data_IF_748474238609
#
_entry.id   IF_748474238609
#
_cell.length_a   1.000
_cell.length_b   1.000
_cell.length_c   1.000
_cell.angle_alpha   90.00
_cell.angle_beta   90.00
_cell.angle_gamma   90.00
#
_symmetry.space_group_name_H-M   'P 1'
#
loop_
_entity.id
_entity.type
_entity.pdbx_description
1 polymer ?
#
# COMPACT_ATOMS: atom_id res chain seq x y z
N UNK A 1 24.10 17.09 -31.14
CA UNK A 1 23.38 16.28 -30.82
C UNK A 1 22.21 17.47 -29.88
N UNK A 2 21.69 18.52 -30.81
CA UNK A 2 20.59 18.82 -29.60
C UNK A 2 19.92 18.24 -29.04
N UNK A 3 19.78 18.24 -27.62
CA UNK A 3 18.71 17.07 -26.60
C UNK A 3 18.08 18.84 -25.92
N UNK A 4 17.41 18.98 -25.19
CA UNK A 4 16.71 20.12 -24.36
C UNK A 4 17.03 19.08 -22.96
N UNK A 5 17.70 20.09 -21.61
CA UNK A 5 17.63 19.11 -20.75
C UNK A 5 16.66 18.97 -20.26
N UNK A 6 16.43 17.33 -19.53
CA UNK A 6 14.93 17.29 -18.72
C UNK A 6 15.34 18.28 -17.27
N UNK A 7 13.74 18.62 -17.27
CA UNK A 7 13.56 19.94 -16.30
C UNK A 7 13.12 19.38 -15.01
N UNK A 8 13.76 19.66 -13.80
CA UNK A 8 13.34 19.11 -12.56
C UNK A 8 11.99 19.52 -11.89
N UNK A 9 11.26 19.24 -11.79
CA UNK A 9 9.89 19.19 -11.12
C UNK A 9 10.06 20.08 -9.25
N UNK A 10 10.04 21.55 -9.23
CA UNK A 10 9.66 21.64 -7.74
C UNK A 10 8.86 21.33 -6.95
N UNK A 11 7.29 20.58 -7.25
CA UNK A 11 6.59 20.18 -6.60
C UNK A 11 7.24 18.62 -6.06
N UNK A 12 6.62 18.38 -5.37
CA UNK A 12 6.51 16.53 -4.58
C UNK A 12 7.97 16.41 -3.74
N UNK A 13 7.91 15.45 -2.81
CA UNK A 13 8.45 14.89 -2.14
C UNK A 13 10.11 14.13 -2.72
N UNK A 14 10.02 13.94 -3.60
CA UNK A 14 10.77 13.49 -4.59
C UNK A 14 11.62 13.89 -5.57
N UNK A 15 12.57 13.29 -6.66
CA UNK A 15 13.15 13.64 -7.45
C UNK A 15 12.07 13.63 -8.81
N UNK A 16 11.74 13.75 -9.73
CA UNK A 16 11.07 14.45 -10.77
C UNK A 16 11.45 15.03 -11.24
N UNK A 17 10.97 14.89 -13.07
CA UNK A 17 11.83 15.50 -14.07
C UNK A 17 10.57 15.41 -15.77
N UNK A 18 10.66 16.59 -16.15
CA UNK A 18 10.01 16.64 -17.09
C UNK A 18 11.00 16.50 -18.45
N UNK A 19 10.66 15.43 -18.99
CA UNK A 19 11.45 15.14 -20.50
C UNK A 19 10.78 15.84 -21.95
N UNK A 20 11.05 16.46 -22.69
CA UNK A 20 10.70 17.39 -23.59
C UNK A 20 11.07 16.74 -24.83
N UNK A 21 10.68 17.12 -26.50
CA UNK A 21 10.29 16.52 -27.74
C UNK A 21 11.58 18.04 -27.93
N UNK A 22 12.10 17.70 -29.74
CA UNK A 22 12.94 18.33 -30.13
C UNK A 22 12.11 20.46 -30.18
N UNK A 23 11.04 20.20 -30.02
CA UNK A 23 10.12 21.34 -30.38
C UNK A 23 9.78 22.03 -28.66
N UNK A 24 9.99 21.33 -27.38
CA UNK A 24 10.23 21.91 -26.00
C UNK A 24 8.87 21.87 -25.71
N UNK A 25 8.09 21.15 -26.16
CA UNK A 25 6.99 20.25 -25.39
C UNK A 25 7.14 18.91 -24.27
N UNK A 26 6.61 19.65 -23.11
CA UNK A 26 6.77 17.78 -22.09
C UNK A 26 6.28 16.81 -22.41
N UNK A 27 7.02 15.69 -23.10
CA UNK A 27 5.93 14.47 -23.43
C UNK A 27 6.62 13.29 -22.59
N UNK A 28 6.96 13.00 -21.22
CA UNK A 28 7.43 12.53 -20.19
C UNK A 28 7.75 12.95 -18.68
N UNK A 29 7.43 12.02 -17.84
CA UNK A 29 7.81 12.54 -16.51
C UNK A 29 8.51 11.50 -15.95
N UNK A 30 9.85 11.70 -15.36
CA UNK A 30 10.87 10.81 -15.44
C UNK A 30 10.85 10.60 -13.20
N UNK A 31 10.63 9.57 -12.87
CA UNK A 31 11.09 9.37 -11.42
C UNK A 31 12.25 8.53 -11.16
N UNK A 32 13.24 8.78 -11.03
CA UNK A 32 14.35 7.46 -10.48
C UNK A 32 14.20 7.55 -9.13
N UNK A 33 14.29 5.73 -9.09
CA UNK A 33 13.94 5.14 -8.02
C UNK A 33 15.04 5.61 -6.37
N UNK A 34 16.32 5.73 -7.02
CA UNK A 34 16.72 6.16 -5.81
C UNK A 34 16.67 8.04 -5.46
N UNK A 35 15.81 8.16 -6.43
CA UNK A 35 15.89 9.97 -5.18
C UNK A 35 13.83 10.13 -4.93
N UNK A 36 13.34 9.20 -4.23
CA UNK A 36 12.32 9.20 -4.40
C UNK A 36 12.23 9.64 -2.56
N UNK A 37 11.21 10.13 -1.67
CA UNK A 37 11.61 10.47 -0.15
C UNK A 37 12.14 9.02 0.71
N UNK A 38 13.04 9.91 1.50
CA UNK A 38 13.67 9.30 2.13
C UNK A 38 15.02 8.05 1.22
N UNK A 39 15.13 8.14 -0.07
CA UNK A 39 16.34 7.54 -0.80
C UNK A 39 17.30 8.08 -0.42
N UNK A 40 18.35 7.62 -1.32
CA UNK A 40 19.95 8.39 -1.04
C UNK A 40 20.38 9.87 -1.90
N UNK A 41 19.58 9.44 -2.99
CA UNK A 41 19.99 10.87 -3.47
C UNK A 41 18.60 11.52 -3.84
N UNK A 42 17.96 11.45 -2.73
CA UNK A 42 16.50 12.39 -2.83
C UNK A 42 17.21 13.68 -2.98
N UNK A 43 16.78 14.48 -4.00
CA UNK A 43 17.17 15.94 -4.22
C UNK A 43 16.58 17.02 -2.98
N UNK A 44 15.54 16.88 -2.19
CA UNK A 44 14.98 18.04 -2.00
C UNK A 44 15.19 17.35 -0.04
N UNK A 45 16.35 17.10 0.05
CA UNK A 45 16.91 16.74 1.14
C UNK A 45 15.80 15.57 2.60
N UNK A 46 15.11 14.95 1.63
CA UNK A 46 14.65 14.24 2.79
C UNK A 46 15.10 12.95 2.42
N UNK A 47 16.43 12.44 2.58
CA UNK A 47 17.29 11.66 3.07
C UNK A 47 17.21 10.56 4.03
N UNK A 48 17.83 9.65 4.35
CA UNK A 48 18.36 8.69 5.80
C UNK A 48 17.71 7.53 5.93
N UNK A 49 17.41 7.05 4.86
CA UNK A 49 17.14 5.42 4.70
C UNK A 49 17.75 4.59 3.14
N UNK A 50 18.39 3.70 4.46
CA UNK A 50 18.36 2.57 2.52
C UNK A 50 17.33 2.44 1.69
N UNK A 51 17.54 2.00 0.80
CA UNK A 51 16.73 1.24 -0.71
C UNK A 51 16.49 -0.05 0.36
N UNK A 52 15.31 -0.77 0.37
CA UNK A 52 14.49 -1.29 0.98
C UNK A 52 14.54 -1.43 2.33
N UNK A 53 14.02 -0.41 2.87
CA UNK A 53 14.03 -0.27 4.08
C UNK A 53 12.23 0.43 3.97
N UNK A 54 11.60 0.25 5.14
CA UNK A 54 10.60 1.59 4.83
C UNK A 54 10.26 2.62 4.76
N UNK A 55 9.43 2.66 3.90
CA UNK A 55 9.21 4.34 3.29
C UNK A 55 8.23 5.03 3.86
N UNK A 56 7.54 6.05 3.09
CA UNK A 56 6.40 6.92 3.36
C UNK A 56 5.18 6.43 4.39
N UNK A 57 4.96 4.88 3.24
CA UNK A 57 4.20 4.02 4.08
C UNK A 57 4.96 3.14 4.25
N UNK A 58 4.67 2.06 5.22
CA UNK A 58 5.76 1.42 6.22
C UNK A 58 5.65 0.05 5.33
N UNK A 59 4.60 -0.03 4.73
CA UNK A 59 4.57 -1.48 3.58
C UNK A 59 4.90 -1.19 2.39
N UNK A 60 5.28 -0.06 1.20
CA UNK A 60 6.30 0.45 0.59
C UNK A 60 7.69 0.78 1.00
N UNK A 61 8.53 0.08 0.48
CA UNK A 61 9.87 0.55 1.04
C UNK A 61 10.24 1.01 -0.02
N UNK A 62 11.27 1.98 0.33
CA UNK A 62 12.08 2.82 -0.34
C UNK A 62 12.98 2.28 -1.67
N UNK A 63 12.52 2.99 -2.88
CA UNK A 63 13.32 2.41 -3.89
C UNK A 63 12.20 1.35 -4.65
N UNK A 64 11.17 1.63 -4.30
CA UNK A 64 9.83 0.77 -4.82
C UNK A 64 8.79 1.48 -5.82
N UNK A 65 8.44 2.73 -5.44
CA UNK A 65 7.95 3.29 -5.93
C UNK A 65 8.01 3.19 -7.34
N UNK A 66 8.65 3.15 -8.07
CA UNK A 66 8.77 3.08 -9.39
C UNK A 66 8.35 2.20 -10.57
N UNK A 67 8.91 0.94 -9.83
CA UNK A 67 7.63 -0.45 -10.31
C UNK A 67 6.00 -0.74 -9.87
N UNK A 68 6.11 -0.11 -9.19
CA UNK A 68 4.65 -0.15 -8.60
C UNK A 68 3.94 0.88 -9.99
N UNK A 69 4.47 1.65 -10.09
CA UNK A 69 3.60 3.36 -11.45
C UNK A 69 3.80 1.81 -12.60
N UNK A 70 4.77 1.01 -13.13
CA UNK A 70 4.53 0.43 -14.46
C UNK A 70 3.13 -0.90 -13.71
N UNK A 71 3.33 -1.42 -12.75
CA UNK A 71 1.96 -2.29 -11.82
C UNK A 71 1.07 -1.54 -12.38
N UNK A 72 0.75 -0.54 -11.96
CA UNK A 72 -0.74 0.10 -11.97
C UNK A 72 -0.69 0.38 -13.38
N UNK A 73 -0.14 0.53 -14.46
CA UNK A 73 0.05 0.74 -16.22
C UNK A 73 -0.82 -0.77 -16.73
N UNK A 74 -0.08 -1.75 -16.26
CA UNK A 74 -0.03 -2.81 -16.61
C UNK A 74 -1.74 -3.18 -15.78
N UNK A 75 -1.95 -3.48 -15.21
CA UNK A 75 -3.14 -3.92 -14.48
C UNK A 75 -4.24 -2.86 -14.99
N UNK A 76 -3.83 -2.00 -15.88
CA UNK A 76 -5.00 -1.21 -16.34
C UNK A 76 -5.53 -1.79 -17.72
N UNK A 77 -6.56 -2.90 -17.65
CA UNK A 77 -6.59 -3.59 -18.53
C UNK A 77 -7.07 -2.80 -19.88
N UNK A 78 -6.71 -2.60 -21.63
CA UNK A 78 -7.36 -2.11 -22.47
C UNK A 78 -7.23 -0.57 -22.02
N UNK A 79 -6.51 0.03 -20.49
CA UNK A 79 -6.90 1.38 -20.86
C UNK A 79 -7.50 1.73 -20.00
N UNK A 80 -8.52 0.90 -19.44
CA UNK A 80 -9.85 1.54 -18.65
C UNK A 80 -9.74 2.50 -18.15
N UNK A 81 -8.88 2.27 -16.53
CA UNK A 81 -8.87 3.66 -15.93
C UNK A 81 -8.11 5.04 -16.43
N UNK A 82 -7.69 4.79 -17.98
CA UNK A 82 -6.61 5.79 -18.46
C UNK A 82 -5.47 6.29 -18.02
N UNK A 83 -4.51 5.41 -16.81
CA UNK A 83 -3.28 5.14 -16.51
C UNK A 83 -2.76 5.58 -17.61
N UNK A 84 -1.87 6.71 -17.71
CA UNK A 84 -0.78 7.23 -18.94
C UNK A 84 0.58 5.58 -19.13
N UNK A 85 0.88 5.58 -20.75
CA UNK A 85 1.63 4.86 -20.67
C UNK A 85 2.67 4.79 -19.71
N UNK A 86 3.31 3.62 -18.72
CA UNK A 86 4.25 4.06 -17.68
C UNK A 86 5.27 2.12 -18.17
N UNK A 87 6.75 2.33 -17.84
CA UNK A 87 7.70 1.93 -18.40
C UNK A 87 8.56 2.15 -16.94
N UNK A 88 9.50 0.55 -16.50
CA UNK A 88 10.60 1.29 -16.02
C UNK A 88 11.88 1.12 -16.92
N UNK A 89 12.61 1.79 -16.57
CA UNK A 89 13.54 2.12 -17.65
C UNK A 89 15.10 2.48 -16.93
N UNK A 90 15.87 2.29 -17.51
CA UNK A 90 17.25 2.33 -17.22
C UNK A 90 17.65 3.89 -18.35
N UNK A 91 17.95 5.21 -17.36
CA UNK A 91 18.02 6.19 -17.88
C UNK A 91 19.66 6.98 -17.56
N UNK A 92 20.21 7.70 -18.43
CA UNK A 92 21.83 8.16 -17.97
C UNK A 92 21.16 9.68 -18.46
N UNK A 93 21.70 10.41 -17.59
CA UNK A 93 21.91 12.06 -17.52
C UNK A 93 22.51 12.76 -16.60
N UNK A 94 22.77 13.86 -17.00
CA UNK A 94 23.36 14.90 -15.63
C UNK A 94 23.07 15.74 -14.86
N UNK A 95 21.65 15.85 -15.03
CA UNK A 95 20.54 16.22 -14.20
C UNK A 95 20.36 15.33 -12.68
N UNK A 96 20.26 14.20 -13.12
CA UNK A 96 19.64 13.73 -11.83
C UNK A 96 20.76 13.65 -10.72
N UNK A 97 20.21 13.97 -9.54
CA UNK A 97 20.60 14.00 -8.22
C UNK A 97 21.93 12.89 -7.61
N UNK A 98 22.98 13.26 -7.31
CA UNK A 98 23.76 12.22 -6.42
C UNK A 98 24.57 12.71 -5.69
N UNK A 99 23.80 12.46 -4.12
CA UNK A 99 24.03 13.15 -2.87
C UNK A 99 25.52 12.46 -2.41
N UNK A 100 27.10 13.08 -2.30
CA UNK A 100 28.42 12.66 -2.41
C UNK A 100 28.13 12.34 -1.08
N UNK A 101 28.73 11.25 -0.10
CA UNK A 101 28.92 11.41 1.00
C UNK A 101 30.19 12.23 1.83
N UNK A 102 29.26 12.79 2.40
CA UNK A 102 30.51 13.94 3.31
C UNK A 102 31.89 13.08 3.77
N UNK A 103 32.49 12.40 3.34
CA UNK A 103 33.77 12.33 3.47
C UNK A 103 34.56 13.00 2.99
N UNK A 104 34.84 13.78 4.71
CA UNK A 104 36.27 15.29 4.31
C UNK A 104 37.62 15.13 3.60
N UNK A 105 37.28 15.10 2.60
CA UNK A 105 38.26 15.12 1.30
C UNK A 105 38.06 16.51 0.89
N UNK A 106 39.36 17.16 0.52
CA UNK A 106 39.16 18.40 0.17
C UNK A 106 38.16 18.94 -1.07
N UNK A 107 37.54 19.56 -1.57
CA UNK A 107 36.50 20.30 -2.68
C UNK A 107 37.64 20.07 -4.11
N UNK A 108 38.22 19.07 -4.61
CA UNK A 108 38.81 18.85 -5.30
C UNK A 108 37.80 19.57 -7.17
N UNK A 109 38.95 20.82 -7.32
CA UNK A 109 38.35 22.07 -8.01
C UNK A 109 38.06 21.26 -9.63
N UNK A 110 38.17 20.54 -9.87
CA UNK A 110 38.29 19.70 -10.99
C UNK A 110 36.99 18.42 -11.34
N UNK A 111 35.82 18.29 -11.38
CA UNK A 111 35.02 17.12 -11.57
C UNK A 111 34.28 17.51 -12.69
N UNK A 112 34.27 17.45 -13.67
CA UNK A 112 33.50 16.96 -15.00
C UNK A 112 32.11 16.36 -14.22
N UNK A 113 30.85 16.63 -14.82
CA UNK A 113 29.63 16.14 -14.34
C UNK A 113 29.81 14.87 -14.29
N UNK A 114 29.47 13.79 -13.41
CA UNK A 114 29.32 12.40 -13.67
C UNK A 114 28.48 12.40 -14.20
N UNK A 115 27.79 11.72 -15.00
CA UNK A 115 26.57 11.46 -15.86
C UNK A 115 26.16 9.81 -15.17
N UNK A 116 25.61 9.58 -14.75
CA UNK A 116 25.09 8.29 -13.88
C UNK A 116 23.59 7.99 -14.79
N UNK A 117 23.55 6.36 -14.77
CA UNK A 117 22.46 5.70 -15.11
C UNK A 117 21.79 5.72 -13.62
N UNK A 118 20.76 5.94 -14.18
CA UNK A 118 19.57 5.34 -12.78
C UNK A 118 18.53 4.31 -13.45
N UNK A 119 17.74 3.77 -12.68
CA UNK A 119 16.32 2.86 -12.76
C UNK A 119 15.06 4.03 -12.53
N UNK A 120 14.52 4.20 -13.07
CA UNK A 120 13.43 5.43 -12.88
C UNK A 120 11.99 4.67 -13.52
N UNK A 121 11.22 5.38 -13.31
CA UNK A 121 9.37 5.08 -13.46
C UNK A 121 9.85 6.42 -14.83
N UNK A 122 9.20 5.99 -16.20
CA UNK A 122 9.04 6.51 -17.53
C UNK A 122 8.11 6.96 -17.28
N UNK A 123 6.66 7.47 -16.93
CA UNK A 123 5.37 7.66 -17.49
C UNK A 123 5.41 8.90 -18.55
N UNK A 124 4.22 8.53 -19.81
CA UNK A 124 3.70 9.74 -21.01
C UNK A 124 3.52 11.24 -19.82
N UNK A 125 3.04 12.32 -20.31
CA UNK A 125 3.04 13.52 -19.80
C UNK A 125 1.92 13.22 -20.75
N UNK A 126 0.63 13.54 -19.61
CA UNK A 126 -0.62 14.03 -19.91
C UNK A 126 -0.85 15.75 -19.77
N UNK A 127 -0.75 16.23 -21.46
CA UNK A 127 -1.84 17.82 -21.21
C UNK A 127 -2.48 17.74 -20.76
N UNK A 128 -2.60 18.28 -19.74
CA UNK A 128 -4.50 18.78 -18.62
C UNK A 128 -4.20 20.04 -17.96
N UNK A 129 -5.66 20.49 -18.10
CA UNK A 129 -5.81 22.02 -17.53
C UNK A 129 -5.26 22.46 -15.92
N UNK A 130 -5.99 21.26 -14.95
CA UNK A 130 -5.96 21.01 -13.89
C UNK A 130 -6.05 19.67 -13.14
N UNK A 131 -5.40 19.68 -11.58
CA UNK A 131 -5.63 18.36 -11.12
C UNK A 131 -7.42 18.73 -10.09
N UNK A 132 -7.56 17.10 -10.01
CA UNK A 132 -9.18 17.31 -9.55
C UNK A 132 -9.35 17.84 -7.97
N UNK A 133 -7.74 18.49 -7.09
CA UNK A 133 -8.15 19.08 -6.29
C UNK A 133 -8.76 20.93 -6.17
N UNK A 134 -8.32 21.24 -7.73
CA UNK A 134 -8.22 22.63 -8.09
C UNK A 134 -9.71 22.86 -9.05
N UNK A 135 -10.41 21.71 -9.07
CA UNK A 135 -11.46 21.98 -9.83
C UNK A 135 -12.80 21.16 -8.89
N UNK A 136 -14.05 21.47 -9.37
CA UNK A 136 -15.69 21.10 -8.74
C UNK A 136 -15.74 20.08 -9.09
N UNK A 137 -15.65 18.69 -8.15
CA UNK A 137 -16.14 17.19 -8.92
C UNK A 137 -16.97 17.08 -9.39
N UNK A 138 -18.08 17.77 -9.25
CA UNK A 138 -19.44 18.29 -9.81
C UNK A 138 -19.40 17.92 -11.35
N UNK A 139 -18.53 18.24 -11.95
CA UNK A 139 -18.32 18.23 -13.46
C UNK A 139 -17.86 16.86 -14.14
N UNK A 140 -17.33 15.60 -13.15
CA UNK A 140 -16.25 14.61 -13.84
C UNK A 140 -17.60 13.41 -14.60
N UNK A 141 -16.92 13.10 -15.15
CA UNK A 141 -18.21 11.80 -15.45
C UNK A 141 -18.04 10.54 -14.62
N UNK A 142 -19.50 10.21 -14.37
CA UNK A 142 -19.77 9.04 -13.16
C UNK A 142 -18.54 7.86 -14.17
N UNK A 143 -18.37 7.38 -14.80
CA UNK A 143 -17.72 6.34 -15.58
C UNK A 143 -16.11 6.64 -15.30
N UNK A 144 -15.30 7.86 -15.97
CA UNK A 144 -14.34 8.54 -15.68
C UNK A 144 -13.65 7.81 -13.60
N UNK A 145 -15.16 8.14 -12.62
CA UNK A 145 -14.55 7.95 -11.36
C UNK A 145 -14.40 6.46 -11.28
N UNK A 146 -15.46 6.10 -12.13
CA UNK A 146 -15.58 4.71 -11.37
C UNK A 146 -14.61 3.93 -12.30
N UNK A 147 -14.10 4.00 -13.36
CA UNK A 147 -12.75 3.27 -13.89
C UNK A 147 -11.65 3.61 -12.83
N UNK A 148 -11.36 4.60 -12.70
CA UNK A 148 -10.40 4.67 -11.85
C UNK A 148 -10.52 4.24 -10.21
N UNK A 149 -11.78 4.32 -9.70
CA UNK A 149 -12.27 3.70 -8.13
C UNK A 149 -11.65 2.12 -8.04
N UNK A 150 -11.84 1.90 -9.76
CA UNK A 150 -11.97 0.53 -9.84
C UNK A 150 -10.49 -0.71 -10.28
N UNK A 151 -9.63 0.60 -10.61
CA UNK A 151 -8.21 0.06 -10.33
C UNK A 151 -7.99 0.30 -8.71
N UNK A 152 -7.83 1.21 -8.46
CA UNK A 152 -7.55 1.73 -6.81
C UNK A 152 -7.78 0.95 -6.28
N UNK A 153 -9.47 0.15 -6.47
CA UNK A 153 -9.21 -1.02 -5.25
C UNK A 153 -8.57 -1.93 -5.82
N UNK A 154 -8.42 -2.59 -6.56
CA UNK A 154 -7.76 -3.30 -7.42
C UNK A 154 -5.97 -3.38 -6.33
N UNK A 155 -5.69 -2.77 -6.68
CA UNK A 155 -4.17 -2.42 -6.68
C UNK A 155 -4.25 -1.77 -4.82
N UNK A 156 -5.15 -1.54 -4.24
CA UNK A 156 -4.92 -1.49 -3.08
C UNK A 156 -3.95 0.17 -2.84
N UNK A 157 -4.65 1.57 -3.61
CA UNK A 157 -3.48 2.54 -3.43
C UNK A 157 -4.01 3.01 -2.21
N UNK A 158 -3.05 3.55 -1.64
CA UNK A 158 -3.00 4.20 0.02
C UNK A 158 -3.43 5.58 -0.13
N UNK A 159 -2.95 6.30 -1.62
CA UNK A 159 -2.75 7.66 -1.53
C UNK A 159 -3.58 8.04 -3.17
N UNK A 160 -4.93 7.70 -3.03
CA UNK A 160 -5.46 8.63 -3.86
C UNK A 160 -5.85 9.82 -3.44
N UNK A 161 -5.69 11.07 -3.83
CA UNK A 161 -5.91 12.29 -4.00
C UNK A 161 -6.21 12.73 -4.94
N UNK A 162 -7.52 13.85 -5.26
CA UNK A 162 -7.02 15.11 -6.18
C UNK A 162 -6.17 15.70 -6.93
N UNK A 163 -5.31 15.55 -6.36
CA UNK A 163 -3.72 15.90 -6.62
C UNK A 163 -3.47 14.69 -7.49
N UNK A 164 -3.79 13.63 -7.40
CA UNK A 164 -3.09 12.69 -8.37
C UNK A 164 -4.37 12.13 -9.60
N UNK A 165 -5.56 12.74 -9.70
CA UNK A 165 -6.15 13.15 -10.78
C UNK A 165 -6.18 13.93 -11.57
N UNK A 166 -5.59 13.76 -12.64
CA UNK A 166 -5.69 14.91 -13.95
C UNK A 166 -6.86 15.18 -14.50
N UNK A 167 -7.36 16.26 -14.64
CA UNK A 167 -8.42 16.80 -15.24
C UNK A 167 -8.02 18.05 -17.00
N UNK A 168 -8.56 17.06 -17.75
CA UNK A 168 -8.30 17.66 -19.11
C UNK A 168 -9.85 18.04 -19.44
N UNK A 169 -10.50 19.19 -20.14
CA UNK A 169 -11.03 20.04 -20.72
C UNK A 169 -11.39 19.57 -22.28
N UNK A 170 -12.46 19.43 -22.31
CA UNK A 170 -12.77 18.92 -24.09
C UNK A 170 -13.59 19.98 -24.70
N UNK A 171 -12.97 20.91 -25.66
CA UNK A 171 -13.26 21.67 -26.46
C UNK A 171 -14.48 21.52 -27.40
N UNK A 172 -15.96 21.51 -26.99
CA UNK A 172 -17.01 21.07 -27.42
C UNK A 172 -18.10 20.97 -27.27
N UNK A 173 -18.71 21.60 -25.80
CA UNK A 173 -20.36 21.40 -25.41
C UNK A 173 -20.56 22.44 -25.81
N UNK A 174 -21.39 22.89 -26.70
CA UNK A 174 -22.37 23.59 -27.50
C UNK A 174 -23.45 23.58 -26.58
N UNK A 175 -23.66 23.06 -25.63
CA UNK A 175 -25.35 22.98 -24.83
C UNK A 175 -24.97 22.91 -23.22
N UNK A 176 -26.33 23.28 -23.07
CA UNK A 176 -26.54 23.45 -21.74
C UNK A 176 -26.14 22.57 -20.40
N UNK A 177 -25.88 21.41 -20.26
CA UNK A 177 -25.05 20.91 -19.80
C UNK A 177 -23.66 20.35 -20.17
N UNK A 178 -23.04 21.21 -19.01
CA UNK A 178 -21.10 20.68 -18.37
C UNK A 178 -20.41 20.86 -19.63
N UNK A 179 -19.00 21.43 -19.42
CA UNK A 179 -17.73 21.53 -19.86
C UNK A 179 -17.84 19.39 -19.92
N UNK A 180 -17.31 18.87 -20.95
CA UNK A 180 -17.17 17.35 -20.62
C UNK A 180 -15.33 17.55 -20.74
N UNK A 181 -14.78 16.71 -18.99
CA UNK A 181 -14.00 16.41 -19.02
C UNK A 181 -13.20 15.60 -19.15
N UNK A 182 -12.16 15.09 -19.33
CA UNK A 182 -11.62 13.65 -19.10
C UNK A 182 -9.96 13.63 -17.74
N UNK A 183 -10.33 12.18 -17.39
CA UNK A 183 -9.35 12.15 -16.46
C UNK A 183 -8.21 11.06 -16.51
N UNK A 184 -7.28 11.33 -15.80
CA UNK A 184 -6.06 10.38 -16.00
C UNK A 184 -6.05 10.42 -14.74
N UNK A 185 -5.76 8.97 -14.01
CA UNK A 185 -5.34 8.88 -12.49
C UNK A 185 -3.23 8.80 -12.50
N UNK A 186 -2.73 9.29 -11.68
CA UNK A 186 -1.26 9.50 -11.75
C UNK A 186 -0.62 8.84 -10.34
N UNK A 187 0.44 8.86 -10.49
CA UNK A 187 1.00 8.86 -9.08
C UNK A 187 0.83 7.78 -8.46
N UNK A 188 1.04 6.58 -8.63
CA UNK A 188 0.63 5.35 -8.48
C UNK A 188 1.95 4.42 -7.94
N UNK A 189 2.60 5.68 -6.98
CA UNK A 189 3.34 4.82 -6.56
C UNK A 189 3.59 4.46 -4.89
N UNK A 190 2.40 4.23 -4.70
CA UNK A 190 1.68 3.91 -3.07
C UNK A 190 0.70 3.02 -3.41
N UNK A 191 0.80 2.36 -4.25
CA UNK A 191 -0.24 1.42 -4.30
C UNK A 191 0.49 -0.24 -3.95
N UNK A 192 -0.36 -1.38 -4.12
CA UNK A 192 0.11 -2.54 -3.72
C UNK A 192 1.26 -2.97 -2.27
N UNK A 193 0.91 -2.37 -1.22
CA UNK A 193 1.11 -2.30 0.01
C UNK A 193 2.03 -3.97 0.12
N UNK A 194 2.40 -4.27 1.03
CA UNK A 194 2.83 -5.71 1.88
C UNK A 194 1.86 -6.33 2.61
N UNK A 195 1.29 -5.26 3.24
CA UNK A 195 0.25 -5.53 4.36
C UNK A 195 -1.36 -4.45 4.02
N UNK A 196 -2.40 -4.89 4.25
CA UNK A 196 -3.12 -3.74 4.74
C UNK A 196 -3.07 -2.59 5.65
N UNK A 197 -2.74 -1.73 5.17
CA UNK A 197 -3.29 -0.35 5.84
C UNK A 197 -4.13 0.32 5.59
N UNK A 198 -4.64 1.50 6.44
CA UNK A 198 -5.65 2.38 5.79
C UNK A 198 -5.39 3.01 4.36
N UNK A 199 -6.49 2.76 3.48
CA UNK A 199 -6.14 3.48 1.98
C UNK A 199 -7.00 4.67 2.01
N UNK A 200 -6.61 5.38 1.09
CA UNK A 200 -7.52 6.52 1.26
C UNK A 200 -7.51 6.85 -0.04
N UNK A 201 -8.99 6.92 -0.40
CA UNK A 201 -9.78 6.90 -1.69
C UNK A 201 -10.87 8.69 -1.53
N UNK A 202 -10.11 9.69 -2.40
CA UNK A 202 -10.77 10.61 -2.14
C UNK A 202 -11.93 10.31 -2.83
N UNK A 203 -12.55 9.90 -3.60
CA UNK A 203 -13.10 9.53 -4.74
C UNK A 203 -14.63 9.19 -3.86
N UNK A 204 -14.10 8.32 -2.71
CA UNK A 204 -15.44 7.69 -1.81
C UNK A 204 -16.51 8.87 -1.50
N UNK A 205 -16.10 10.04 -1.43
CA UNK A 205 -16.00 11.57 -0.81
C UNK A 205 -18.11 12.28 -2.20
N UNK A 206 -17.21 11.57 -3.74
CA UNK A 206 -17.85 12.24 -4.83
C UNK A 206 -18.76 11.84 -5.28
N UNK A 207 -19.93 12.23 -5.64
CA UNK A 207 -20.97 12.06 -5.62
C UNK A 207 -21.34 10.95 -6.54
N UNK A 208 -20.63 11.03 -7.91
CA UNK A 208 -20.34 9.84 -8.31
C UNK A 208 -20.25 8.66 -8.19
N UNK A 209 -18.93 8.46 -6.67
CA UNK A 209 -19.08 7.06 -6.20
C UNK A 209 -20.11 6.26 -5.70
N UNK A 210 -21.31 7.33 -5.52
CA UNK A 210 -22.69 6.92 -4.98
C UNK A 210 -23.46 6.19 -5.92
N UNK A 211 -23.06 6.15 -7.19
CA UNK A 211 -23.92 5.91 -8.15
C UNK A 211 -23.76 4.39 -8.75
N UNK A 212 -24.38 3.39 -9.02
CA UNK A 212 -24.74 2.08 -8.69
C UNK A 212 -23.31 2.19 -10.46
N UNK A 213 -23.01 1.29 -10.74
CA UNK A 213 -22.12 0.64 -12.00
C UNK A 213 -22.53 0.35 -13.17
N UNK A 214 -22.19 0.83 -14.45
CA UNK A 214 -23.09 0.62 -15.45
C UNK A 214 -23.08 -1.20 -16.01
N UNK A 215 -22.87 -1.03 -16.62
CA UNK A 215 -23.37 -2.79 -17.67
C UNK A 215 -21.88 -3.05 -18.03
N UNK A 216 -21.37 -1.91 -18.34
CA UNK A 216 -20.04 -2.19 -18.79
C UNK A 216 -18.49 -1.87 -18.11
N UNK A 217 -18.75 -1.40 -16.61
CA UNK A 217 -17.94 -1.98 -15.97
C UNK A 217 -18.65 -2.67 -15.00
N UNK A 218 -19.39 -3.48 -15.03
CA UNK A 218 -19.64 -4.48 -14.17
C UNK A 218 -18.94 -5.85 -15.11
N UNK A 219 -19.17 -5.57 -16.50
CA UNK A 219 -18.89 -6.87 -17.26
C UNK A 219 -16.93 -6.71 -16.95
N UNK A 220 -16.89 -5.59 -17.39
CA UNK A 220 -15.27 -5.04 -17.13
C UNK A 220 -14.65 -6.20 -15.39
N UNK A 221 -15.48 -5.70 -14.49
CA UNK A 221 -15.29 -6.21 -13.26
C UNK A 221 -15.13 -7.77 -13.31
N UNK A 222 -16.47 -7.92 -13.79
CA UNK A 222 -16.54 -9.78 -13.94
C UNK A 222 -15.37 -10.45 -14.64
N UNK A 223 -15.04 -10.10 -15.71
CA UNK A 223 -13.72 -10.56 -16.37
C UNK A 223 -12.37 -10.36 -16.13
N UNK A 224 -12.10 -10.08 -14.78
CA UNK A 224 -10.61 -9.61 -14.21
C UNK A 224 -10.36 -11.16 -13.58
N UNK A 225 -9.33 -11.16 -13.71
CA UNK A 225 -8.80 -12.80 -13.10
C UNK A 225 -7.37 -12.41 -12.39
N UNK A 226 -7.49 -12.91 -11.28
CA UNK A 226 -6.73 -12.14 -9.62
C UNK A 226 -5.63 -13.41 -10.22
N UNK A 227 -5.66 -14.43 -10.57
CA UNK A 227 -4.35 -15.22 -10.88
C UNK A 227 -3.49 -15.38 -11.63
N UNK A 228 -4.10 -14.65 -12.79
CA UNK A 228 -3.85 -14.13 -13.90
C UNK A 228 -2.73 -13.39 -14.15
N UNK A 229 -3.52 -11.68 -13.86
CA UNK A 229 -2.73 -10.56 -12.85
C UNK A 229 -1.52 -10.94 -12.07
N UNK A 230 -1.10 -11.72 -11.14
CA UNK A 230 -0.53 -11.64 -10.42
C UNK A 230 0.17 -12.76 -10.60
N UNK A 231 0.54 -14.14 -11.95
CA UNK A 231 0.99 -14.35 -12.63
C UNK A 231 1.89 -13.30 -14.15
N UNK A 232 1.48 -12.50 -14.70
CA UNK A 232 1.20 -11.55 -15.40
C UNK A 232 3.01 -10.66 -14.35
N UNK A 233 2.21 -10.23 -13.37
CA UNK A 233 3.26 -9.15 -12.42
C UNK A 233 4.33 -10.02 -12.16
N UNK A 234 4.39 -11.36 -11.67
CA UNK A 234 5.63 -12.26 -11.57
C UNK A 234 6.47 -12.15 -13.05
N UNK A 235 6.36 -12.39 -14.18
CA UNK A 235 6.89 -12.29 -15.01
C UNK A 235 7.64 -11.10 -15.36
N UNK A 236 6.62 -10.17 -15.64
CA UNK A 236 7.36 -8.58 -15.98
C UNK A 236 7.85 -8.20 -14.70
N UNK A 237 7.47 -7.89 -13.61
CA UNK A 237 8.26 -7.22 -12.56
C UNK A 237 8.49 -8.12 -11.55
N UNK A 238 9.87 -9.21 -11.48
CA UNK A 238 9.86 -9.84 -10.39
C UNK A 238 10.45 -9.18 -9.08
N UNK A 239 10.97 -8.08 -9.42
CA UNK A 239 10.71 -7.54 -7.95
C UNK A 239 10.08 -7.51 -7.09
N UNK A 240 8.51 -7.75 -7.86
CA UNK A 240 7.39 -7.54 -6.80
C UNK A 240 7.48 -8.84 -5.75
N UNK A 241 6.94 -8.30 -4.36
CA UNK A 241 6.76 -9.69 -3.25
C UNK A 241 5.80 -10.08 -3.37
N UNK A 242 5.69 -11.44 -3.03
CA UNK A 242 4.83 -12.44 -3.39
C UNK A 242 3.42 -11.55 -1.84
N UNK A 243 3.87 -10.86 -0.77
CA UNK A 243 2.51 -10.13 -0.16
C UNK A 243 1.93 -9.39 -0.74
N UNK A 244 2.69 -8.12 -1.75
CA UNK A 244 1.83 -7.81 -3.05
C UNK A 244 1.17 -8.07 -3.26
N UNK A 245 1.31 -9.25 -4.65
CA UNK A 245 0.40 -10.59 -5.18
C UNK A 245 -0.64 -10.38 -4.56
N UNK A 246 -0.50 -11.11 -3.08
CA UNK A 246 -1.84 -11.55 -2.43
C UNK A 246 -2.57 -10.14 -2.52
N UNK A 247 -2.03 -9.49 -1.80
CA UNK A 247 -2.98 -8.07 -1.50
C UNK A 247 -3.59 -7.68 -2.58
N UNK A 248 -3.35 -7.99 -4.10
CA UNK A 248 -3.70 -7.94 -5.37
C UNK A 248 -4.73 -8.49 -5.35
N UNK A 249 -4.60 -10.09 -5.55
CA UNK A 249 -5.70 -11.22 -5.42
C UNK A 249 -6.39 -11.34 -4.76
N UNK A 250 -6.32 -10.60 -3.48
CA UNK A 250 -7.26 -10.49 -2.53
C UNK A 250 -7.95 -9.00 -2.51
N UNK A 251 -7.98 -8.05 -2.96
CA UNK A 251 -8.62 -6.83 -3.46
C UNK A 251 -9.60 -6.81 -4.89
N UNK A 252 -8.90 -7.63 -5.66
CA UNK A 252 -9.92 -7.85 -6.72
C UNK A 252 -10.90 -9.07 -6.59
N UNK A 253 -10.52 -10.05 -6.17
CA UNK A 253 -11.92 -10.83 -5.51
C UNK A 253 -12.46 -10.10 -4.27
N UNK A 254 -12.33 -9.11 -3.27
CA UNK A 254 -13.03 -8.36 -3.25
C UNK A 254 -14.11 -7.64 -3.76
N UNK A 255 -13.59 -6.85 -4.43
CA UNK A 255 -14.03 -5.95 -5.59
C UNK A 255 -15.00 -7.03 -6.47
N UNK A 256 -14.53 -7.96 -6.88
CA UNK A 256 -15.77 -8.81 -7.62
C UNK A 256 -16.82 -9.28 -7.07
N UNK A 257 -16.77 -9.54 -5.97
CA UNK A 257 -17.86 -10.43 -4.94
C UNK A 257 -18.91 -9.28 -4.55
N UNK A 258 -18.13 -7.77 -4.11
CA UNK A 258 -18.95 -6.79 -3.46
C UNK A 258 -19.94 -6.03 -4.93
N UNK A 259 -19.20 -5.96 -6.16
CA UNK A 259 -19.87 -5.66 -7.38
C UNK A 259 -20.77 -6.68 -8.02
N UNK A 260 -20.68 -7.97 -7.86
CA UNK A 260 -21.55 -8.94 -8.08
C UNK A 260 -22.69 -8.76 -7.45
N UNK A 261 -23.01 -8.24 -5.85
CA UNK A 261 -23.60 -7.90 -5.05
C UNK A 261 -24.22 -7.03 -5.14
N UNK A 262 -24.24 -5.94 -5.99
CA UNK A 262 -24.52 -4.56 -6.43
C UNK A 262 -24.59 -3.64 -5.37
N UNK A 263 -23.53 -3.45 -4.66
CA UNK A 263 -22.52 -2.40 -4.18
C UNK A 263 -22.24 -1.27 -5.14
N UNK A 264 -22.23 -0.21 -4.88
CA UNK A 264 -21.54 1.09 -5.57
C UNK A 264 -20.64 1.04 -4.92
N UNK A 265 -19.59 1.69 -6.07
CA UNK A 265 -18.14 2.30 -5.90
C UNK A 265 -17.49 3.27 -4.44
N UNK A 266 -18.85 4.11 -4.01
CA UNK A 266 -18.58 4.30 -2.61
C UNK A 266 -18.63 3.08 -1.59
N UNK A 267 -19.79 2.19 -1.59
CA UNK A 267 -19.90 1.47 -0.60
C UNK A 267 -19.12 0.31 -0.55
N UNK A 268 -18.21 0.18 -1.40
CA UNK A 268 -16.97 -1.31 -1.47
C UNK A 268 -15.48 -0.40 -1.01
N UNK A 269 -15.20 1.26 -1.43
CA UNK A 269 -14.64 2.13 -0.67
C UNK A 269 -14.45 1.95 0.83
N UNK A 270 -15.98 2.73 1.36
CA UNK A 270 -16.28 2.34 2.56
C UNK A 270 -15.91 1.22 3.43
N UNK A 271 -16.35 0.27 2.39
CA UNK A 271 -15.84 -1.25 3.51
C UNK A 271 -14.43 -1.63 3.64
N UNK A 272 -13.10 -0.78 2.85
CA UNK A 272 -11.99 -0.51 2.94
C UNK A 272 -11.84 0.23 4.05
N UNK A 273 -11.98 1.36 3.78
CA UNK A 273 -11.13 2.33 4.66
C UNK A 273 -11.49 2.02 6.23
N UNK A 274 -10.77 2.88 7.41
CA UNK A 274 -11.31 2.23 8.32
C UNK A 274 -12.16 3.88 9.30
N UNK A 275 -13.05 3.38 10.29
CA UNK A 275 -13.92 4.29 10.48
C UNK A 275 -13.25 5.26 11.59
N UNK A 276 -12.90 6.13 11.50
CA UNK A 276 -12.18 6.59 12.63
C UNK A 276 -13.35 7.08 14.07
N UNK A 277 -13.28 6.26 15.05
CA UNK A 277 -14.17 6.89 16.23
C UNK A 277 -13.34 6.92 17.84
N UNK A 278 -13.17 8.07 17.87
CA UNK A 278 -12.35 8.41 18.24
C UNK A 278 -11.32 8.83 18.60
N UNK A 279 -10.34 8.08 19.53
CA UNK A 279 -8.76 8.06 19.45
C UNK A 279 -8.01 6.79 19.08
N UNK A 280 -8.64 5.77 18.91
CA UNK A 280 -8.62 4.62 18.39
C UNK A 280 -8.83 4.19 17.01
N UNK A 281 -8.03 3.35 16.50
CA UNK A 281 -8.30 2.98 15.25
C UNK A 281 -8.56 1.31 15.22
N UNK A 282 -10.04 1.63 14.67
CA UNK A 282 -10.69 -0.10 14.42
C UNK A 282 -10.15 -0.53 13.12
N UNK A 283 -10.47 -1.71 12.72
CA UNK A 283 -10.08 -2.88 11.67
C UNK A 283 -11.14 -1.99 10.43
N UNK A 284 -10.83 -1.91 9.42
CA UNK A 284 -11.39 -2.20 8.14
C UNK A 284 -12.98 -3.21 8.26
N UNK A 285 -13.78 -3.32 7.42
CA UNK A 285 -14.58 -4.17 7.05
C UNK A 285 -13.92 -5.19 6.43
N UNK A 286 -13.04 -4.97 5.56
CA UNK A 286 -12.11 -5.89 4.91
C UNK A 286 -11.34 -6.92 5.57
N UNK A 287 -11.01 -5.84 6.37
CA UNK A 287 -9.52 -6.22 7.39
C UNK A 287 -10.42 -7.12 8.63
N UNK A 288 -11.35 -7.02 8.97
CA UNK A 288 -12.31 -7.84 9.94
C UNK A 288 -12.33 -9.23 9.42
N UNK A 289 -12.96 -9.36 7.87
CA UNK A 289 -13.21 -10.43 7.25
C UNK A 289 -11.75 -11.04 6.77
N UNK A 290 -10.73 -10.62 6.40
CA UNK A 290 -9.55 -11.20 7.05
C UNK A 290 -8.72 -11.54 8.01
N UNK A 291 -9.04 -11.20 9.23
CA UNK A 291 -8.95 -11.56 10.09
C UNK A 291 -9.42 -12.77 10.76
N UNK A 292 -10.43 -13.32 10.42
CA UNK A 292 -11.56 -13.94 10.48
C UNK A 292 -11.20 -15.28 9.72
N UNK A 293 -11.46 -15.15 8.37
CA UNK A 293 -10.66 -16.00 7.41
C UNK A 293 -8.96 -16.43 7.75
N UNK A 294 -8.08 -15.16 8.86
CA UNK A 294 -6.84 -15.67 9.03
C UNK A 294 -7.23 -16.88 10.57
N UNK A 295 -8.10 -16.37 11.40
CA UNK A 295 -8.18 -17.39 12.63
C UNK A 295 -8.62 -18.74 12.21
N UNK A 296 -9.66 -18.38 10.77
CA UNK A 296 -10.07 -20.19 10.48
C UNK A 296 -8.80 -21.22 10.20
N UNK A 297 -7.61 -20.06 9.18
CA UNK A 297 -6.26 -21.17 8.76
C UNK A 297 -5.74 -21.73 9.79
N UNK A 298 -5.33 -20.49 11.17
CA UNK A 298 -5.09 -21.15 12.55
C UNK A 298 -5.64 -22.20 12.96
N UNK A 299 -6.89 -22.43 12.62
CA UNK A 299 -7.97 -23.39 13.25
C UNK A 299 -7.85 -25.09 12.05
N UNK A 300 -7.58 -24.66 11.09
CA UNK A 300 -6.90 -25.74 9.81
C UNK A 300 -5.69 -26.77 10.17
N UNK A 301 -6.02 -28.05 10.49
CA UNK A 301 -4.87 -28.78 10.38
C UNK A 301 -5.12 -29.76 9.04
N UNK A 302 -3.63 -29.49 8.73
CA UNK A 302 -3.83 -30.72 7.25
C UNK A 302 -3.57 -31.71 6.97
N UNK A 303 -4.50 -31.99 6.44
CA UNK A 303 -4.69 -33.53 6.32
C UNK A 303 -3.93 -34.76 6.68
N UNK A 304 -3.07 -35.50 7.65
CA UNK A 304 -2.21 -36.03 7.54
C UNK A 304 -2.74 -37.53 6.92
N UNK A 305 -2.27 -38.01 6.17
CA UNK A 305 -2.63 -39.44 5.76
C UNK A 305 -2.18 -39.84 6.72
N UNK A 306 -3.22 -40.80 8.03
CA UNK A 306 -3.11 -41.75 9.07
C UNK A 306 -2.76 -42.42 8.47
N UNK A 307 -1.23 -42.83 8.59
CA UNK A 307 -0.95 -44.43 8.27
C UNK A 307 -1.72 -45.72 9.34
N UNK A 308 -2.42 -46.20 8.26
CA UNK A 308 -3.34 -47.22 9.51
C UNK A 308 -1.93 -48.23 9.32
N UNK A 309 -1.97 -47.64 10.55
CA UNK A 309 -1.20 -49.35 11.41
C UNK A 309 -2.22 -50.40 10.95
N UNK A 310 -2.04 -50.95 10.30
CA UNK A 310 -2.07 -52.30 9.54
C UNK A 310 -1.92 -53.20 10.52
N UNK A 311 -2.51 -54.18 11.17
CA UNK A 311 -2.26 -54.90 12.06
C UNK A 311 -1.19 -56.16 11.84
N UNK A 312 0.11 -56.02 13.28
CA UNK A 312 0.94 -56.61 12.63
C UNK A 312 0.40 -58.02 11.71
N UNK A 313 0.53 -58.68 10.97
CA UNK A 313 1.02 -59.75 10.57
C UNK A 313 2.16 -60.18 10.02
N UNK A 314 3.16 -60.77 10.81
CA UNK A 314 3.86 -61.40 10.74
C UNK A 314 4.37 -62.17 9.41
N UNK A 315 4.84 -61.81 8.52
CA UNK A 315 5.41 -62.38 7.21
C UNK A 315 7.15 -62.76 7.37
N UNK A 316 7.19 -64.13 8.67
CA UNK A 316 8.06 -64.69 8.26
C UNK A 316 8.64 -65.38 6.80
N UNK A 317 9.52 -64.67 6.38
CA UNK A 317 10.73 -64.98 5.37
C UNK A 317 11.61 -65.91 5.91
N UNK A 318 11.64 -67.13 5.61
CA UNK A 318 12.63 -68.29 5.79
C UNK A 318 13.28 -68.22 4.41
N UNK A 319 14.60 -67.67 4.54
CA UNK A 319 15.54 -68.01 3.36
C UNK A 319 16.47 -68.79 3.69
N UNK A 320 16.25 -70.61 2.69
CA UNK A 320 17.20 -71.48 2.70
C UNK A 320 18.10 -71.07 2.10
N UNK A 321 19.55 -71.65 2.43
CA UNK A 321 20.60 -71.86 1.91
C UNK A 321 20.98 -72.72 0.88
N UNK A 322 21.74 -72.40 -0.25
CA UNK A 322 22.36 -73.27 -1.28
C UNK A 322 23.19 -71.99 -2.29
N UNK A 323 24.88 -72.11 -1.87
CA UNK A 323 26.06 -72.27 -2.73
C UNK A 323 26.18 -70.37 -3.34
N UNK A 324 27.71 -70.17 -3.14
CA UNK A 324 28.78 -70.92 -3.01
C UNK A 324 29.81 -70.16 -3.84
N UNK A 325 30.94 -69.82 -3.36
CA UNK A 325 32.39 -69.23 -3.67
C UNK A 325 32.45 -67.74 -3.24
N UNK A 326 33.94 -67.59 -2.55
CA UNK A 326 34.84 -66.71 -2.37
C UNK A 326 34.86 -65.42 -2.80
N UNK A 327 35.31 -64.44 -2.54
CA UNK A 327 36.63 -64.06 -1.46
C UNK A 327 36.87 -62.74 -1.33
N UNK A 328 37.57 -62.01 0.25
CA UNK A 328 38.53 -61.51 0.47
C UNK A 328 38.26 -59.84 0.31
N UNK A 329 38.19 -58.67 0.84
CA UNK A 329 38.90 -58.01 1.42
C UNK A 329 37.84 -57.14 2.69
N UNK A 330 39.22 -56.92 3.68
CA UNK A 330 39.55 -55.94 4.89
C UNK A 330 38.06 -54.71 5.27
N UNK A 331 37.74 -55.06 6.76
CA UNK A 331 37.05 -53.87 7.61
C UNK A 331 38.99 -52.78 7.48
N UNK A 332 38.72 -51.65 8.15
CA UNK A 332 38.77 -52.02 9.71
C UNK A 332 37.38 -50.58 10.69
N UNK A 333 36.14 -51.26 11.27
CA UNK A 333 36.05 -50.93 12.58
C UNK A 333 36.84 -49.25 13.18
N UNK A 334 35.98 -48.75 13.42
CA UNK A 334 36.32 -48.31 15.29
C UNK A 334 34.58 -48.24 15.76
N UNK A 335 34.33 -48.56 16.74
CA UNK A 335 33.26 -48.60 17.94
C UNK A 335 33.59 -47.34 19.10
N UNK A 336 32.72 -46.97 19.36
CA UNK A 336 32.10 -47.56 20.89
C UNK A 336 31.65 -46.32 21.52
N UNK A 337 30.77 -46.30 22.09
CA UNK A 337 29.68 -46.32 23.42
C UNK A 337 29.52 -44.95 23.47
N UNK A 338 28.59 -44.32 24.23
CA UNK A 338 27.13 -44.65 24.59
C UNK A 338 27.48 -44.47 26.12
N UNK A 339 26.24 -43.19 26.33
CA UNK A 339 25.54 -43.71 28.08
C UNK A 339 24.46 -42.93 28.54
N UNK A 340 23.54 -42.85 28.65
CA UNK A 340 22.12 -42.89 29.46
C UNK A 340 22.13 -41.99 29.97
N UNK A 341 20.94 -40.51 30.00
CA UNK A 341 20.60 -40.08 31.37
C UNK A 341 19.12 -39.45 30.97
N UNK A 342 18.49 -39.99 32.20
CA UNK A 342 16.78 -39.39 32.20
C UNK A 342 16.68 -38.27 32.97
N UNK A 343 15.38 -37.91 32.77
CA UNK A 343 14.50 -37.22 33.73
C UNK A 343 14.35 -35.16 33.36
N UNK A 344 13.43 -35.35 33.36
CA UNK A 344 12.14 -34.07 34.41
C UNK A 344 12.29 -32.54 34.60
N UNK A 345 11.53 -31.69 33.51
CA UNK A 345 10.85 -30.29 34.06
C UNK A 345 10.51 -30.24 35.63
N UNK A 346 10.98 -29.33 36.47
CA UNK A 346 9.64 -27.98 36.27
C UNK A 346 10.18 -26.89 36.89
N UNK A 347 9.58 -25.63 36.12
CA UNK A 347 9.13 -24.66 36.70
C UNK A 347 9.96 -23.89 38.73
N UNK A 348 10.31 -22.76 38.61
CA UNK A 348 10.01 -21.65 39.63
C UNK A 348 10.42 -20.31 39.37
N UNK A 349 9.88 -19.06 39.59
CA UNK A 349 10.41 -17.98 39.87
C UNK A 349 11.79 -17.58 40.77
N UNK A 350 12.53 -16.55 40.71
CA UNK A 350 12.07 -14.92 41.42
C UNK A 350 13.61 -14.26 41.09
N UNK A 351 13.57 -13.35 41.79
CA UNK A 351 14.30 -11.75 42.07
C UNK A 351 14.87 -11.52 41.28
N UNK A 352 14.35 -10.33 40.31
CA UNK A 352 15.10 -8.75 41.25
C UNK A 352 16.51 -8.25 41.14
N UNK A 353 17.21 -7.61 40.57
CA UNK A 353 18.02 -6.36 40.77
C UNK A 353 17.80 -4.90 40.55
N UNK A 354 17.27 -4.12 42.10
CA UNK A 354 17.35 -2.87 42.60
C UNK A 354 18.76 -2.62 41.35
N UNK A 355 18.86 -0.93 40.97
CA UNK A 355 19.00 0.41 41.58
C UNK A 355 18.39 1.79 41.44
N UNK A 356 18.16 1.74 42.77
CA UNK A 356 18.12 3.29 43.41
C UNK A 356 18.44 4.16 42.78
N UNK A 357 18.14 5.11 42.41
CA UNK A 357 18.35 6.78 42.82
C UNK A 357 17.32 8.15 42.81
N UNK A 358 16.80 8.62 43.39
CA UNK A 358 16.78 9.31 44.77
C UNK A 358 16.47 10.41 44.42
N UNK A 359 15.03 10.45 45.63
CA UNK A 359 15.21 11.81 45.56
C UNK A 359 14.42 12.89 44.99
N UNK A 360 13.30 14.04 45.52
CA UNK A 360 12.72 13.64 46.28
C UNK A 360 11.16 15.02 46.20
N UNK A 361 10.54 14.56 46.83
CA UNK A 361 9.13 15.30 47.72
C UNK A 361 8.23 16.34 46.85
N UNK A 362 6.84 16.17 46.89
CA UNK A 362 6.34 16.55 47.70
C UNK A 362 5.61 17.96 47.50
N UNK A 363 4.52 18.52 46.99
CA UNK A 363 3.83 19.07 48.16
C UNK A 363 1.77 18.59 47.34
N UNK A 364 0.86 18.30 48.12
CA UNK A 364 -0.55 18.03 47.96
C UNK A 364 -1.38 19.59 47.54
N UNK A 365 -2.32 19.47 46.49
CA UNK A 365 -3.71 19.58 47.10
C UNK A 365 -4.54 19.80 45.57
N UNK A 366 -5.59 19.56 46.03
CA UNK A 366 -6.91 20.04 45.02
C UNK A 366 -7.65 20.62 47.00
N UNK A 367 -8.88 21.79 46.20
CA UNK A 367 -10.33 21.20 46.76
C UNK A 367 -11.09 21.53 45.21
N UNK A 368 -12.15 21.14 45.87
CA UNK A 368 -14.01 21.24 44.66
C UNK A 368 -14.33 22.13 44.37
N UNK A 369 -15.65 21.91 43.39
CA UNK A 369 -16.47 22.23 43.47
C UNK A 369 -17.13 23.88 42.69
N UNK A 370 -18.01 23.89 42.02
CA UNK A 370 -19.04 24.50 41.59
C UNK A 370 -19.25 25.88 40.99
N UNK A 371 -19.61 26.16 39.99
CA UNK A 371 -21.05 25.98 39.42
C UNK A 371 -21.54 27.15 38.37
N UNK A 372 -21.82 26.66 37.23
CA UNK A 372 -23.17 27.53 36.23
C UNK A 372 -22.36 28.57 35.25
N UNK A 373 -22.58 28.93 34.26
CA UNK A 373 -24.45 28.45 32.96
C UNK A 373 -23.77 29.28 31.89
N UNK A 374 -24.55 28.83 30.82
CA UNK A 374 -24.97 29.50 29.46
C UNK A 374 -23.79 29.32 28.39
N UNK A 375 -24.25 28.25 27.17
CA UNK A 375 -24.90 28.54 26.27
C UNK A 375 -23.59 29.68 25.33
N UNK A 376 -23.12 29.07 23.91
CA UNK A 376 -23.17 29.41 22.56
C UNK A 376 -22.22 28.21 21.94
N UNK A 377 -22.56 28.21 20.41
CA UNK A 377 -22.17 28.02 19.18
C UNK A 377 -21.15 27.03 19.31
N UNK A 378 -21.25 25.78 18.51
CA UNK A 378 -20.35 24.97 17.61
C UNK A 378 -19.51 25.77 16.81
N UNK A 379 -18.26 25.93 16.65
CA UNK A 379 -17.46 25.99 15.30
C UNK A 379 -16.38 24.76 15.45
N UNK A 380 -16.49 24.13 14.16
CA UNK A 380 -15.25 22.96 14.54
C UNK A 380 -14.27 23.29 12.87
N UNK A 381 -13.46 24.08 13.87
CA UNK A 381 -12.19 24.62 13.08
C UNK A 381 -10.95 23.25 12.30
N UNK A 382 -11.39 23.34 11.29
CA UNK A 382 -10.43 22.20 10.83
C UNK A 382 -8.86 22.96 10.29
N UNK A 383 -7.65 22.90 10.61
CA UNK A 383 -6.72 23.20 9.94
C UNK A 383 -6.17 23.19 8.62
N UNK A 384 -6.87 24.40 7.77
CA UNK A 384 -6.16 24.97 6.68
C UNK A 384 -4.72 25.36 7.06
N UNK A 385 -3.34 25.59 6.56
CA UNK A 385 -2.46 26.25 6.32
C UNK A 385 -2.69 26.93 5.21
N UNK A 386 -2.97 28.30 6.19
CA UNK A 386 -2.58 29.45 5.04
C UNK A 386 -1.44 30.05 4.91
N UNK A 387 -1.05 29.90 4.06
CA UNK A 387 0.63 31.09 3.60
C UNK A 387 0.15 32.16 3.26
N UNK A 388 0.76 32.86 4.42
CA UNK A 388 1.09 34.62 4.13
C UNK A 388 2.59 35.34 3.75
N UNK A 389 2.04 36.18 2.62
CA UNK A 389 3.41 37.05 1.96
C UNK A 389 3.82 38.39 2.56
N UNK A 390 4.82 39.05 2.67
CA UNK A 390 5.66 39.57 2.91
C UNK A 390 5.16 40.89 3.93
N UNK A 391 6.51 41.25 4.86
CA UNK A 391 7.69 42.06 4.09
C UNK A 391 8.95 42.08 5.25
N UNK A 392 10.08 42.53 4.17
CA UNK A 392 11.48 43.25 4.76
C UNK A 392 11.72 43.09 6.05
N UNK A 393 13.13 43.14 6.40
CA UNK A 393 14.30 43.99 7.17
C UNK A 393 15.57 42.67 6.75
N UNK A 394 16.67 43.43 6.70
CA UNK A 394 18.29 42.73 6.44
C UNK A 394 18.79 42.38 7.64
N UNK A 395 18.94 41.05 7.54
CA UNK A 395 21.00 40.83 8.11
C UNK A 395 21.03 39.78 7.59
N UNK A 396 22.88 39.33 7.02
CA UNK A 396 23.09 38.27 6.33
C UNK A 396 23.34 36.80 8.07
N UNK A 397 22.62 36.65 7.68
CA UNK A 397 23.31 34.97 8.49
C UNK A 397 23.21 33.98 7.62
N UNK A 398 23.91 32.55 7.62
CA UNK A 398 23.87 31.46 6.74
C UNK A 398 22.75 30.37 8.00
N UNK A 399 21.17 30.15 7.65
CA UNK A 399 20.92 29.32 8.50
C UNK A 399 20.60 28.04 7.89
N UNK A 400 21.83 26.91 8.31
CA UNK A 400 21.54 25.45 8.10
C UNK A 400 19.71 25.04 8.15
N UNK A 401 19.04 24.52 7.50
CA UNK A 401 18.06 23.79 7.52
C UNK A 401 18.44 22.70 8.59
N UNK A 402 17.38 22.29 9.80
CA UNK A 402 17.72 21.43 10.25
C UNK A 402 17.24 20.83 10.14
N UNK A 403 18.31 19.26 10.04
CA UNK A 403 18.17 17.75 9.58
C UNK A 403 17.19 16.83 10.57
N UNK A 404 15.61 17.17 10.28
CA UNK A 404 14.76 16.61 10.67
C UNK A 404 14.99 15.61 10.94
N UNK A 405 15.62 14.68 11.73
CA UNK A 405 15.71 13.26 11.64
C UNK A 405 14.68 12.02 10.74
N UNK A 406 14.61 11.47 10.46
CA UNK A 406 13.49 10.17 9.30
C UNK A 406 12.58 9.54 10.28
N UNK A 407 13.19 9.45 11.44
CA UNK A 407 12.09 9.02 12.65
C UNK A 407 11.16 10.22 13.76
N UNK A 408 10.96 11.82 13.22
CA UNK A 408 10.23 12.46 13.39
C UNK A 408 9.20 12.66 12.52
N UNK A 409 8.04 11.77 12.06
CA UNK A 409 6.69 11.98 11.89
C UNK A 409 5.79 10.95 11.20
N UNK A 410 4.66 10.82 11.73
CA UNK A 410 3.44 10.67 11.59
C UNK A 410 3.11 9.05 12.61
N UNK A 411 1.84 9.22 13.53
CA UNK A 411 2.06 7.80 14.22
C UNK A 411 1.24 6.85 13.26
N UNK A 412 2.02 5.55 13.49
CA UNK A 412 1.76 4.06 12.32
C UNK A 412 0.43 3.78 12.25
N UNK A 413 -0.27 4.08 11.21
CA UNK A 413 -1.92 2.96 11.42
C UNK A 413 -1.01 1.64 11.50
N UNK A 414 -1.90 1.23 12.24
CA UNK A 414 -1.92 -0.21 12.71
C UNK A 414 -1.89 -1.04 11.22
N UNK A 415 -1.21 -2.34 11.77
CA UNK A 415 -1.32 -3.56 10.74
C UNK A 415 -2.44 -4.61 11.78
N UNK A 416 -3.31 -5.13 10.98
CA UNK A 416 -4.45 -6.44 11.62
C UNK A 416 -4.15 -7.31 10.77
N UNK A 417 -3.34 -6.95 9.98
CA UNK A 417 -3.25 -8.45 9.51
C UNK A 417 -2.41 -8.16 8.11
N UNK A 418 -1.89 -9.40 8.58
CA UNK A 418 -0.22 -9.65 7.05
C UNK A 418 -0.46 -11.10 6.59
N UNK A 419 -0.50 -10.77 5.39
CA UNK A 419 -0.37 -11.68 4.16
C UNK A 419 0.85 -12.31 4.28
N UNK A 420 2.34 -12.24 4.31
CA UNK A 420 3.39 -12.63 4.04
C UNK A 420 3.76 -13.60 4.65
N UNK A 421 2.94 -13.86 5.61
CA UNK A 421 3.93 -15.14 6.87
C UNK A 421 3.15 -16.50 6.67
N UNK A 422 2.05 -16.34 5.54
CA UNK A 422 1.38 -17.81 4.88
C UNK A 422 2.20 -18.35 4.31
N UNK A 423 2.34 -20.04 4.20
CA UNK A 423 2.73 -20.80 3.05
C UNK A 423 1.66 -21.20 1.67
N UNK A 424 1.81 -21.88 0.78
CA UNK A 424 1.28 -21.76 -0.41
C UNK A 424 -0.53 -22.68 -0.02
N UNK A 425 -0.18 -23.87 0.53
CA UNK A 425 -1.53 -24.51 1.17
C UNK A 425 -1.70 -23.44 2.20
N UNK A 426 -1.46 -22.87 3.41
CA UNK A 426 -2.56 -21.96 4.08
C UNK A 426 -2.77 -20.71 3.26
N UNK A 427 -2.36 -20.06 2.49
CA UNK A 427 -2.61 -19.03 1.50
C UNK A 427 -3.66 -19.44 0.67
N UNK A 428 -3.78 -20.49 0.19
CA UNK A 428 -5.41 -21.06 -0.19
C UNK A 428 -6.00 -21.69 0.36
N UNK A 429 -6.44 -22.01 1.20
CA UNK A 429 -7.29 -22.30 2.81
C UNK A 429 -7.68 -20.53 2.96
N UNK A 430 -6.97 -19.96 3.13
CA UNK A 430 -7.21 -18.06 3.25
C UNK A 430 -7.91 -17.46 2.47
N UNK A 431 -7.76 -17.90 1.22
CA UNK A 431 -8.85 -17.18 -0.04
C UNK A 431 -10.29 -18.05 0.31
N UNK A 432 -10.46 -19.52 0.16
CA UNK A 432 -11.62 -20.40 0.09
C UNK A 432 -12.30 -19.35 1.59
N UNK A 433 -11.76 -19.34 2.85
CA UNK A 433 -12.05 -18.84 3.84
C UNK A 433 -12.81 -17.25 3.88
N UNK A 434 -11.66 -16.81 3.31
CA UNK A 434 -11.79 -15.44 2.83
C UNK A 434 -13.39 -14.99 1.76
N UNK A 435 -13.35 -15.71 1.16
CA UNK A 435 -14.53 -15.66 -0.30
C UNK A 435 -16.44 -16.17 0.25
N UNK A 436 -16.13 -16.88 1.54
CA UNK A 436 -17.08 -17.71 2.27
C UNK A 436 -17.69 -16.38 3.17
N UNK A 437 -16.43 -15.92 3.86
CA UNK A 437 -16.93 -14.91 5.12
C UNK A 437 -17.16 -13.76 4.20
N UNK A 438 -16.69 -13.44 3.53
CA UNK A 438 -17.48 -11.95 2.75
C UNK A 438 -18.69 -12.36 2.25
N UNK A 439 -19.13 -13.33 1.75
CA UNK A 439 -20.68 -13.07 1.44
C UNK A 439 -21.44 -12.82 2.51
N UNK A 440 -20.96 -13.76 3.49
CA UNK A 440 -21.75 -13.55 5.17
C UNK A 440 -21.69 -11.88 5.12
N UNK A 441 -20.50 -11.21 5.03
CA UNK A 441 -20.47 -9.58 5.37
C UNK A 441 -21.01 -8.62 4.61
N UNK A 442 -21.21 -9.40 3.36
CA UNK A 442 -22.31 -8.42 2.61
C UNK A 442 -23.39 -8.69 2.56
N UNK A 443 -23.97 -9.62 2.97
CA UNK A 443 -25.42 -10.15 3.32
C UNK A 443 -25.58 -9.21 4.35
N UNK A 444 -24.48 -8.96 5.57
CA UNK A 444 -24.81 -8.19 7.10
C UNK A 444 -25.10 -6.50 6.08
N UNK A 445 -24.18 -6.33 5.64
CA UNK A 445 -24.14 -5.00 5.03
C UNK A 445 -25.40 -4.77 4.53
N UNK A 446 -26.19 -5.04 3.45
CA UNK A 446 -27.35 -5.41 3.05
C UNK A 446 -28.84 -5.19 4.02
N UNK A 447 -28.47 -5.92 4.78
CA UNK A 447 -29.48 -6.05 6.34
C UNK A 447 -29.22 -4.85 6.86
N UNK A 448 -28.47 -4.11 7.27
CA UNK A 448 -27.99 -2.92 7.84
C UNK A 448 -28.46 -1.94 7.04
N UNK A 449 -28.13 -1.80 5.58
CA UNK A 449 -28.24 -0.51 4.96
C UNK A 449 -30.09 -0.43 4.90
N UNK A 450 -30.77 -1.87 4.30
CA UNK A 450 -32.01 -1.67 4.58
C UNK A 450 -32.71 -1.30 5.97
N UNK A 451 -32.15 -1.73 7.03
CA UNK A 451 -32.66 -0.98 8.53
C UNK A 451 -32.38 0.55 8.17
N UNK A 452 -31.38 1.17 7.74
CA UNK A 452 -31.17 2.41 7.81
C UNK A 452 -32.64 3.20 6.71
N UNK A 453 -32.09 2.72 6.04
CA UNK A 453 -33.20 3.16 4.72
C UNK A 453 -35.10 3.40 5.46
N UNK A 454 -35.24 2.29 6.72
CA UNK A 454 -36.64 2.09 7.11
C UNK A 454 -36.50 3.37 7.93
N UNK A 455 -35.39 3.51 8.92
CA UNK A 455 -35.05 4.71 9.88
C UNK A 455 -35.61 6.15 9.46
N UNK A 456 -35.01 5.96 7.99
CA UNK A 456 -35.11 7.82 7.33
C UNK A 456 -36.81 7.44 6.68
N UNK A 457 -37.33 6.71 6.84
CA UNK A 457 -38.67 6.66 5.74
C UNK A 457 -39.72 7.02 6.89
N UNK A 458 -39.06 7.14 8.70
CA UNK A 458 -40.01 7.18 9.79
C UNK A 458 -39.99 8.60 10.35
N UNK A 459 -39.54 9.58 9.70
CA UNK A 459 -39.84 10.98 9.78
C UNK A 459 -40.26 11.47 8.88
N UNK A 460 -41.11 11.04 8.11
CA UNK A 460 -42.10 12.21 7.59
C UNK A 460 -42.97 13.67 8.34
N UNK A 461 -42.11 14.49 8.41
CA UNK A 461 -43.00 15.44 8.88
C UNK A 461 -44.61 16.13 8.03
N UNK A 462 -45.48 15.37 8.71
CA UNK A 462 -46.46 16.33 8.28
C UNK A 462 -46.45 17.61 8.56
N UNK A 463 -46.62 18.48 6.94
CA UNK A 463 -46.80 19.73 7.11
C UNK A 463 -47.80 20.08 6.99
#
# INVERSE_FOLDING_TARGET
MGGLDPVPIDSGLGGSYYFRNDEGDRVAIVKPTDEEPFAPNNPKGFTGRALGQPGLKKSVRVGETGFREVAAYLLDHENFANVPATALVKITHSVFNINRPMNGGTPAHDHKPQVTSKIASFQQFIAHDFDASDHGTSSFPVAAVHRIGILDIRIFNTDRHGGNVLVRKLDGGTGRFGCQTELFPIDHGLCLPENLEDPYFEWIHWAQASIPFSEEELEYISKLDPMRDAAMLRGELPMIREACLRVLILCTIFLKEAAAFGLCLAEIGEMMTREFRGMEEEPSKLEVVCMEARRKVDEWEPFSPSVEQGEDMDFQFSMDVLGGYSDVIRSPRFNCSGLKGSFRNPLTKLVESMNEDGDDEEDRKEPSMHSSDRFSSADFSTPSLHRTTSSKTSSNSSMHAPNRSADEQLPSSLCFVRLSDMSAEEWHVFVEKFQELLKEALEECKAAAGQRMKQRLGTSCKF
#
